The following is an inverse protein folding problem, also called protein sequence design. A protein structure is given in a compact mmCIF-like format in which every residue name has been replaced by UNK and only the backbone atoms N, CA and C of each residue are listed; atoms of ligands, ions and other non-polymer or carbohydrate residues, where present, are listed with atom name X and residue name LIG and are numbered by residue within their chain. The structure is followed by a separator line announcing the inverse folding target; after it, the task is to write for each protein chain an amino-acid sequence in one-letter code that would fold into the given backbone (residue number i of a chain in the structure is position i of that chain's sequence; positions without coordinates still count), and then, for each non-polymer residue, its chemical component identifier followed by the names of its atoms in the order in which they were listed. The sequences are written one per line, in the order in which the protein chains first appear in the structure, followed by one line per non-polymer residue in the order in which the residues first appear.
data_IF_364688749199
#
_entry.id   IF_364688749199
#
_cell.length_a   1.000
_cell.length_b   1.000
_cell.length_c   1.000
_cell.angle_alpha   90.00
_cell.angle_beta   90.00
_cell.angle_gamma   90.00
#
_symmetry.space_group_name_H-M   'P 1'
#
loop_
_entity.id
_entity.type
_entity.pdbx_description
1 polymer ?
#
# COMPACT_ATOMS: atom_id res chain seq x y z
N UNK A 1 -8.00 23.12 -7.18
CA UNK A 1 -6.98 22.21 -6.20
C UNK A 1 -6.98 21.30 -5.56
N UNK A 2 -8.32 20.57 -5.86
CA UNK A 2 -7.99 19.46 -4.90
C UNK A 2 -7.32 18.28 -6.40
N UNK A 3 -8.17 18.56 -7.31
CA UNK A 3 -7.19 17.76 -8.36
C UNK A 3 -5.95 17.65 -8.68
N UNK A 4 -5.41 18.71 -8.41
CA UNK A 4 -3.41 18.83 -8.39
C UNK A 4 -2.77 18.50 -7.18
N UNK A 5 -3.54 18.51 -5.76
CA UNK A 5 -3.52 17.77 -4.86
C UNK A 5 -3.19 15.88 -4.93
N UNK A 6 -4.38 15.82 -5.08
CA UNK A 6 -4.27 14.44 -5.96
C UNK A 6 -3.13 13.75 -6.59
N UNK A 7 -3.18 14.43 -7.85
CA UNK A 7 -2.11 13.98 -8.72
C UNK A 7 -0.50 14.22 -8.86
N UNK A 8 -0.36 15.07 -7.63
CA UNK A 8 0.96 15.35 -7.66
C UNK A 8 1.08 14.47 -6.47
N UNK A 9 0.19 14.06 -5.24
CA UNK A 9 0.39 12.87 -4.33
C UNK A 9 0.69 11.62 -4.91
N UNK A 10 -0.68 11.33 -5.98
CA UNK A 10 0.07 10.12 -6.61
C UNK A 10 1.22 9.90 -7.83
N UNK A 11 1.53 10.79 -8.11
CA UNK A 11 2.58 10.81 -8.73
C UNK A 11 3.98 10.54 -7.67
N UNK A 12 3.68 11.25 -6.80
CA UNK A 12 4.84 11.14 -5.56
C UNK A 12 4.63 9.61 -5.21
N UNK A 13 3.26 9.27 -4.71
CA UNK A 13 3.25 7.61 -4.28
C UNK A 13 3.26 6.56 -5.29
N UNK A 14 3.39 6.47 -6.47
CA UNK A 14 3.76 6.14 -7.65
C UNK A 14 5.19 5.55 -7.42
N UNK A 15 6.02 6.83 -7.40
CA UNK A 15 7.25 7.24 -7.98
C UNK A 15 7.60 5.92 -6.46
N UNK A 16 7.35 6.39 -5.29
CA UNK A 16 7.92 5.44 -4.31
C UNK A 16 7.86 4.11 -4.41
N UNK A 17 6.25 3.98 -4.54
CA UNK A 17 6.18 2.61 -4.51
C UNK A 17 7.13 1.64 -5.74
N UNK A 18 7.75 2.34 -7.61
CA UNK A 18 8.17 1.88 -8.10
C UNK A 18 9.70 1.76 -6.88
N UNK A 19 10.37 2.99 -6.74
CA UNK A 19 11.38 2.47 -6.43
C UNK A 19 11.67 1.66 -5.23
N UNK A 20 10.97 1.70 -3.92
CA UNK A 20 10.92 0.09 -3.01
C UNK A 20 10.75 -1.08 -3.58
N UNK A 21 9.67 -1.19 -4.36
CA UNK A 21 9.69 -2.27 -5.37
C UNK A 21 11.10 -2.87 -5.78
N UNK A 22 11.44 -1.99 -6.26
CA UNK A 22 13.30 -2.69 -7.17
C UNK A 22 14.28 -2.97 -5.96
N UNK A 23 13.68 -1.74 -4.78
CA UNK A 23 14.61 -1.81 -3.41
C UNK A 23 14.81 -3.29 -2.79
N UNK A 24 13.60 -3.60 -2.55
CA UNK A 24 13.18 -5.26 -1.95
C UNK A 24 13.44 -6.79 -2.67
N UNK A 25 14.70 -6.69 -1.97
CA UNK A 25 15.33 -7.98 -2.56
C UNK A 25 14.43 -9.80 -2.46
N UNK A 26 14.29 -10.10 -3.23
CA UNK A 26 13.78 -11.02 -4.02
C UNK A 26 13.92 -12.22 -3.16
N UNK A 27 14.22 -12.20 -1.62
CA UNK A 27 14.50 -13.51 -0.66
C UNK A 27 13.59 -14.31 -0.56
N UNK A 28 12.67 -14.45 -1.27
CA UNK A 28 11.69 -15.78 -0.97
C UNK A 28 11.27 -15.90 -3.24
N UNK A 29 11.67 -17.36 -3.02
CA UNK A 29 11.23 -17.75 -4.54
C UNK A 29 10.23 -17.84 -4.31
N UNK A 30 9.12 -16.71 -5.49
CA UNK A 30 7.79 -16.82 -5.93
C UNK A 30 7.04 -16.10 -5.19
N UNK A 31 7.28 -15.51 -4.03
CA UNK A 31 6.57 -14.73 -3.21
C UNK A 31 6.63 -13.23 -3.50
N UNK A 32 5.67 -12.36 -3.89
CA UNK A 32 6.14 -11.22 -4.42
C UNK A 32 6.15 -10.66 -3.54
N UNK A 33 7.50 -10.01 -2.78
CA UNK A 33 7.45 -9.77 -1.36
C UNK A 33 7.57 -8.19 -1.60
N UNK A 34 7.86 -7.27 -3.35
CA UNK A 34 7.99 -6.36 -3.48
C UNK A 34 6.80 -5.68 -3.29
N UNK A 35 5.51 -6.08 -3.71
CA UNK A 35 3.97 -5.49 -3.93
C UNK A 35 3.68 -5.59 -2.39
N UNK A 36 3.83 -7.07 -1.59
CA UNK A 36 3.49 -7.27 -0.19
C UNK A 36 4.32 -5.95 0.85
N UNK A 37 5.75 -5.48 0.68
CA UNK A 37 5.92 -5.06 1.23
C UNK A 37 5.42 -3.07 0.84
N UNK A 38 5.45 -2.89 0.09
CA UNK A 38 4.74 -1.75 -0.74
C UNK A 38 3.54 -1.55 -0.10
N UNK A 39 2.07 -2.38 -0.23
CA UNK A 39 0.98 -2.38 0.27
C UNK A 39 0.94 -2.53 2.12
N UNK A 40 2.17 -3.41 2.47
CA UNK A 40 2.12 -3.45 4.21
C UNK A 40 2.28 -1.82 4.45
N UNK A 41 3.27 -1.15 3.75
CA UNK A 41 4.07 -0.18 4.33
C UNK A 41 2.98 1.19 4.08
N UNK A 42 2.35 1.00 2.54
CA UNK A 42 1.11 1.78 2.61
C UNK A 42 -0.12 1.65 3.59
N UNK A 43 -0.59 0.71 4.15
CA UNK A 43 -1.71 0.06 5.31
C UNK A 43 -1.21 1.29 6.30
N UNK A 44 0.28 0.44 7.15
CA UNK A 44 0.78 1.69 7.95
C UNK A 44 0.78 3.16 7.51
N UNK A 45 1.02 3.11 6.97
CA UNK A 45 0.93 5.01 6.49
C UNK A 45 -0.45 5.42 6.54
N UNK A 46 -1.47 5.35 6.21
CA UNK A 46 -2.73 5.45 5.85
C UNK A 46 -3.54 5.38 7.31
N UNK A 47 -2.66 4.43 8.00
CA UNK A 47 -2.95 4.49 9.60
C UNK A 47 -2.34 5.46 10.68
N UNK A 48 -1.55 5.79 10.11
CA UNK A 48 -0.84 6.50 11.11
C UNK A 48 -1.60 8.26 10.36
N UNK A 49 -2.10 8.28 8.88
CA UNK A 49 -2.39 9.53 8.69
C UNK A 49 -3.61 9.84 9.43
N UNK A 50 -4.85 8.87 9.36
CA UNK A 50 -6.01 8.65 10.26
C UNK A 50 -5.55 9.02 11.57
N UNK A 51 -5.06 8.30 12.02
CA UNK A 51 -4.83 8.78 13.46
C UNK A 51 -4.58 10.06 13.73
N UNK A 52 -3.55 10.68 13.10
CA UNK A 52 -2.98 12.03 12.98
C UNK A 52 -4.30 13.16 13.31
N UNK A 53 -5.07 12.87 11.82
CA UNK A 53 -5.92 13.68 11.62
C UNK A 53 -7.07 13.52 12.90
N UNK A 54 -7.46 12.37 13.05
CA UNK A 54 -8.33 12.12 14.60
C UNK A 54 -8.15 12.72 15.63
N UNK A 55 -6.88 12.52 15.67
CA UNK A 55 -6.27 13.48 17.55
C UNK A 55 -6.24 14.91 17.10
N UNK A 56 -5.90 15.57 15.86
CA UNK A 56 -5.44 16.84 15.89
C UNK A 56 -6.72 17.74 15.22
N UNK A 57 -7.79 16.80 13.84
CA UNK A 57 -8.97 17.42 13.45
C UNK A 57 -8.84 18.70 12.75
N UNK A 58 -7.58 19.93 12.98
CA UNK A 58 -7.39 20.83 11.99
C UNK A 58 -7.16 20.95 10.89
N UNK A 59 -6.32 19.64 10.05
CA UNK A 59 -5.85 19.65 9.16
C UNK A 59 -6.13 19.96 7.80
N UNK A 60 -5.52 20.77 7.07
CA UNK A 60 -6.06 21.03 5.32
C UNK A 60 -6.75 19.99 4.54
N UNK A 61 -8.05 20.59 4.49
CA UNK A 61 -8.35 19.44 3.55
C UNK A 61 -8.00 18.95 2.71
N UNK A 62 -6.82 19.91 1.65
CA UNK A 62 -5.96 19.50 0.32
C UNK A 62 -4.73 18.85 0.99
N UNK A 63 -4.69 18.63 2.26
CA UNK A 63 -3.44 18.42 2.81
C UNK A 63 -3.41 16.69 2.78
N UNK A 64 -4.69 16.81 3.83
CA UNK A 64 -5.57 15.33 3.72
C UNK A 64 -5.93 14.76 2.37
N UNK A 65 -6.20 15.29 1.55
CA UNK A 65 -6.49 14.67 -0.13
C UNK A 65 -4.81 14.02 -0.33
N UNK A 66 -4.37 15.13 -0.46
CA UNK A 66 -2.39 14.70 -1.02
C UNK A 66 -2.18 13.59 -0.60
N UNK A 67 -1.93 13.45 1.05
CA UNK A 67 -1.57 12.47 2.05
C UNK A 67 -2.36 11.14 1.71
N UNK A 68 -3.54 10.93 2.26
CA UNK A 68 -4.37 10.31 2.14
C UNK A 68 -4.39 9.30 0.83
N UNK A 69 -5.67 9.85 -0.14
CA UNK A 69 -5.83 10.04 -1.73
C UNK A 69 -4.78 9.92 -2.57
N UNK A 70 -3.85 10.79 -2.51
CA UNK A 70 -2.30 11.19 -3.37
C UNK A 70 -1.71 9.91 -3.20
N UNK A 71 -1.00 10.37 -2.47
CA UNK A 71 0.36 9.45 -1.72
C UNK A 71 0.05 7.90 -1.52
N UNK A 72 -0.64 7.79 -0.73
CA UNK A 72 -1.02 6.26 -0.40
C UNK A 72 -2.50 5.85 -1.37
N UNK A 73 -2.74 6.38 -2.15
CA UNK A 73 -3.58 5.70 -3.05
C UNK A 73 -2.55 4.87 -4.10
N UNK A 74 -1.79 6.41 -4.41
CA UNK A 74 -0.31 6.11 -5.52
C UNK A 74 -0.04 4.66 -5.16
N UNK A 75 0.67 5.21 -3.82
CA UNK A 75 1.81 4.09 -3.16
C UNK A 75 1.10 2.33 -3.45
N UNK A 76 -0.14 2.34 -3.05
CA UNK A 76 -0.54 0.71 -3.13
C UNK A 76 -1.23 0.31 -4.00
N UNK A 77 -0.98 -0.56 -4.13
CA UNK A 77 -1.78 -1.12 -5.62
C UNK A 77 -2.28 -2.56 -5.58
N UNK A 78 -4.05 -2.29 -6.05
CA UNK A 78 -4.36 -3.61 -5.74
C UNK A 78 -4.04 -4.58 -7.20
N UNK A 79 -4.41 -3.92 -8.31
CA UNK A 79 -3.57 -3.81 -9.48
C UNK A 79 -2.76 -5.34 -9.50
N UNK A 80 -1.55 -4.30 -9.65
CA UNK A 80 -0.61 -5.72 -9.75
C UNK A 80 -0.71 -6.73 -8.36
N UNK A 81 -1.38 -6.85 -7.10
CA UNK A 81 -1.65 -7.63 -6.23
C UNK A 81 -2.22 -8.94 -6.96
N UNK A 82 -3.72 -7.87 -8.10
CA UNK A 82 -4.53 -9.25 -8.05
C UNK A 82 -3.92 -9.85 -9.26
N UNK A 83 -2.92 -9.27 -10.07
CA UNK A 83 -2.36 -9.67 -11.70
C UNK A 83 -1.06 -10.70 -10.32
N UNK A 84 -0.52 -10.49 -9.89
CA UNK A 84 0.82 -11.28 -8.95
C UNK A 84 -0.34 -12.87 -8.20
N UNK A 85 -1.35 -12.85 -7.94
CA UNK A 85 -2.46 -13.64 -7.19
C UNK A 85 -2.70 -14.73 -8.74
N UNK A 86 -3.06 -14.39 -9.35
CA UNK A 86 -3.38 -14.59 -10.46
C UNK A 86 -1.98 -15.48 -11.51
N UNK A 87 -0.85 -14.79 -11.18
CA UNK A 87 -0.02 -15.63 -11.96
C UNK A 87 0.81 -16.64 -11.07
N UNK A 88 0.42 -16.71 -9.93
CA UNK A 88 0.64 -17.72 -8.87
C UNK A 88 -0.57 -19.05 -9.41
N UNK A 89 -1.79 -18.71 -9.43
CA UNK A 89 -2.66 -19.42 -9.38
C UNK A 89 -2.07 -20.29 -10.70
N UNK A 90 -1.99 -19.58 -12.11
CA UNK A 90 -1.23 -20.12 -13.66
C UNK A 90 -0.65 -20.94 -13.08
N UNK A 91 0.57 -20.63 -12.10
CA UNK A 91 1.75 -21.64 -11.96
C UNK A 91 1.44 -22.89 -11.14
N UNK A 92 0.29 -22.48 -10.88
CA UNK A 92 -0.15 -24.23 -9.91
C UNK A 92 0.51 -23.86 -8.53
N UNK A 93 0.99 -22.51 -8.16
CA UNK A 93 1.59 -22.15 -6.60
C UNK A 93 0.65 -21.74 -5.65
N UNK A 94 -0.60 -22.99 -5.64
CA UNK A 94 -1.69 -22.29 -4.83
C UNK A 94 -1.54 -22.42 -3.46
N UNK A 95 -0.49 -22.75 -2.64
CA UNK A 95 -0.66 -22.12 -1.54
C UNK A 95 0.14 -21.09 -1.38
N UNK A 96 1.57 -20.82 -2.25
CA UNK A 96 1.65 -19.65 -2.14
C UNK A 96 0.78 -18.14 -2.48
N UNK A 97 -0.28 -18.27 -3.57
CA UNK A 97 -1.10 -17.35 -3.70
C UNK A 97 -1.90 -16.98 -2.66
N UNK A 98 -2.54 -18.69 -1.77
CA UNK A 98 -3.17 -17.86 -0.57
C UNK A 98 -2.41 -17.53 0.80
N UNK A 99 -1.46 -17.84 0.54
CA UNK A 99 -0.47 -17.38 1.85
C UNK A 99 -0.52 -15.68 1.21
N UNK A 100 -0.46 -15.04 0.22
CA UNK A 100 -0.45 -13.88 0.15
C UNK A 100 -1.61 -13.13 0.21
N UNK A 101 -2.62 -13.80 -0.35
CA UNK A 101 -3.42 -12.94 -0.38
C UNK A 101 -3.82 -13.17 0.99
N UNK A 102 -4.09 -13.76 1.86
CA UNK A 102 -4.25 -14.01 3.67
C UNK A 102 -4.01 -13.01 4.38
N UNK A 103 -2.11 -13.13 4.10
CA UNK A 103 -0.83 -12.32 4.97
C UNK A 103 -1.27 -10.86 4.34
N UNK A 104 -1.42 -10.48 3.38
CA UNK A 104 -1.71 -8.99 2.61
C UNK A 104 -3.21 -8.51 3.25
N UNK A 105 -4.02 -9.26 3.56
CA UNK A 105 -5.54 -8.54 4.13
C UNK A 105 -5.35 -8.70 5.64
N UNK A 106 -4.57 -9.74 6.28
CA UNK A 106 -4.20 -10.07 7.92
C UNK A 106 -3.72 -8.65 8.37
N UNK A 107 -2.28 -8.97 7.76
CA UNK A 107 -1.22 -7.74 8.35
C UNK A 107 -1.34 -6.82 8.04
N UNK A 108 -2.25 -6.07 6.16
CA UNK A 108 -2.86 -5.31 6.07
C UNK A 108 -3.31 -4.22 7.14
N UNK A 109 -4.59 -4.92 7.22
CA UNK A 109 -5.42 -4.72 8.70
C UNK A 109 -4.97 -4.38 9.74
N UNK A 110 -4.28 -5.49 10.07
CA UNK A 110 -3.42 -5.33 11.89
C UNK A 110 -2.61 -4.33 11.81
N UNK A 111 -1.80 -3.87 10.71
CA UNK A 111 -1.20 -2.75 10.37
C UNK A 111 -1.49 -1.37 10.50
N UNK A 112 -2.22 -1.24 9.88
CA UNK A 112 -3.28 -0.35 9.78
C UNK A 112 -3.90 0.39 11.48
N UNK A 113 -4.47 -0.89 11.78
CA UNK A 113 -5.64 -0.70 12.98
C UNK A 113 -4.17 -0.28 14.44
N UNK A 114 -2.68 -1.00 14.62
CA UNK A 114 -2.12 -0.28 15.46
C UNK A 114 -1.12 0.97 14.89
N UNK A 115 -0.93 1.40 13.81
CA UNK A 115 -0.89 2.96 13.26
C UNK A 115 -1.81 3.61 14.18
N UNK A 116 -2.78 3.59 13.45
CA UNK A 116 -4.14 4.16 13.83
C UNK A 116 -3.95 4.78 15.42
N UNK A 117 -3.95 3.61 16.03
CA UNK A 117 -4.29 3.46 17.48
C UNK A 117 -2.91 3.68 18.43
#
# INVERSE_FOLDING_TARGET
MNLLAVGLGGAFGAVCRYLLGQAVPKLVSGFPLGTFAVNIIGCFSIGLIVGIIGKHGNLDPRLVLFLQTGVCGGFTTFSTFSLETFTLLEEGRYTVAVLYIVLSIVLGLFTLFAAKH
#
